data_IF_172572413055
#
_entry.id   IF_172572413055
#
_cell.length_a   1.000
_cell.length_b   1.000
_cell.length_c   1.000
_cell.angle_alpha   90.00
_cell.angle_beta   90.00
_cell.angle_gamma   90.00
#
_symmetry.space_group_name_H-M   'P 1'
#
loop_
_entity.id
_entity.type
_entity.pdbx_description
1 polymer ?
#
# COMPACT_ATOMS: atom_id res chain seq x y z
N UNK A 1 0.27 -5.50 14.94
CA UNK A 1 1.62 -5.21 15.26
C UNK A 1 1.92 -7.17 15.62
N UNK A 2 1.19 -8.21 15.50
CA UNK A 2 1.02 -9.10 15.70
C UNK A 2 0.90 -10.26 14.12
N UNK A 3 1.01 -9.28 12.96
CA UNK A 3 0.71 -10.40 11.81
C UNK A 3 1.69 -11.46 11.88
N UNK A 4 2.90 -10.83 12.04
CA UNK A 4 4.34 -12.23 12.16
C UNK A 4 4.13 -13.15 12.75
N UNK A 5 3.01 -13.26 13.41
CA UNK A 5 3.14 -14.46 14.77
C UNK A 5 1.69 -15.23 14.49
N UNK A 6 1.09 -14.47 13.53
CA UNK A 6 -0.44 -15.42 13.28
C UNK A 6 -0.22 -15.97 11.78
N UNK A 7 0.62 -15.73 11.33
CA UNK A 7 0.55 -15.71 9.77
C UNK A 7 2.11 -16.62 9.64
N UNK A 8 2.13 -17.63 9.04
CA UNK A 8 3.71 -18.33 8.35
C UNK A 8 4.43 -17.11 7.13
N UNK A 9 5.77 -17.64 7.74
CA UNK A 9 6.59 -16.93 6.81
C UNK A 9 6.84 -17.36 5.36
N UNK A 10 7.05 -16.47 3.99
CA UNK A 10 6.53 -16.89 2.81
C UNK A 10 5.73 -17.34 1.95
N UNK A 11 4.53 -17.47 3.37
CA UNK A 11 3.20 -17.89 2.76
C UNK A 11 2.59 -17.31 1.94
N UNK A 12 2.14 -16.26 2.22
CA UNK A 12 1.18 -14.82 1.32
C UNK A 12 1.80 -14.81 -0.20
N UNK A 13 0.61 -15.13 -1.12
CA UNK A 13 0.70 -14.39 -2.08
C UNK A 13 1.21 -12.52 -2.36
N UNK A 14 0.03 -12.27 -1.88
CA UNK A 14 -0.23 -10.32 -1.78
C UNK A 14 -0.35 -9.94 -0.59
N UNK A 15 -0.06 -8.84 -0.31
CA UNK A 15 -0.40 -7.89 0.94
C UNK A 15 -1.21 -6.70 0.21
N UNK A 16 -2.93 -6.49 0.83
CA UNK A 16 -3.28 -5.68 0.51
C UNK A 16 -3.05 -4.74 1.41
N UNK A 17 -2.80 -3.04 1.33
CA UNK A 17 -3.22 -1.99 2.47
C UNK A 17 -3.75 -1.05 1.91
N UNK A 18 -4.63 -1.49 2.01
CA UNK A 18 -6.12 -0.24 1.58
C UNK A 18 -6.28 1.14 2.42
N UNK A 19 -6.54 2.21 2.24
CA UNK A 19 -6.43 3.23 2.80
C UNK A 19 -6.34 3.45 3.97
N UNK A 20 -4.96 3.35 4.75
CA UNK A 20 -5.19 3.04 6.04
C UNK A 20 -5.37 4.62 6.87
N UNK A 21 -4.91 4.73 8.09
CA UNK A 21 -4.99 5.85 8.73
C UNK A 21 -3.47 6.40 8.66
N UNK A 22 -3.19 7.49 7.80
CA UNK A 22 -2.10 8.61 7.25
C UNK A 22 -1.23 8.82 8.32
N UNK A 23 -1.77 8.75 9.60
CA UNK A 23 -1.18 9.68 10.91
C UNK A 23 -0.38 10.94 10.48
N UNK A 24 -0.84 11.78 10.06
CA UNK A 24 -0.18 12.91 9.11
C UNK A 24 0.87 13.69 10.10
N UNK A 25 0.82 13.75 11.82
CA UNK A 25 2.30 14.57 12.47
C UNK A 25 3.58 13.35 12.95
N UNK A 26 3.92 14.25 12.46
CA UNK A 26 5.60 13.29 11.93
C UNK A 26 6.08 12.33 13.52
N UNK A 27 5.43 12.79 14.90
CA UNK A 27 5.85 12.23 15.69
C UNK A 27 5.15 10.52 15.78
N UNK A 28 3.67 10.73 15.17
CA UNK A 28 2.82 9.16 15.02
C UNK A 28 2.87 8.48 13.67
N UNK A 29 4.58 8.88 12.79
CA UNK A 29 4.75 8.16 11.54
C UNK A 29 5.22 6.80 11.55
N UNK A 30 5.46 6.64 13.07
CA UNK A 30 5.81 4.79 13.46
C UNK A 30 4.81 4.32 13.34
N UNK A 31 2.89 4.92 13.32
CA UNK A 31 2.27 3.78 13.02
C UNK A 31 1.83 3.50 12.02
N UNK A 32 2.21 4.28 10.60
CA UNK A 32 2.03 4.34 9.45
C UNK A 32 2.39 2.72 8.93
N UNK A 33 1.46 1.67 8.33
CA UNK A 33 1.45 0.75 7.74
C UNK A 33 2.47 0.43 7.01
N UNK A 34 3.13 2.00 6.26
CA UNK A 34 3.70 1.69 5.55
C UNK A 34 5.19 2.17 6.09
N UNK A 35 5.18 2.20 7.03
CA UNK A 35 6.86 2.42 8.36
C UNK A 35 7.81 1.28 7.49
N UNK A 36 9.27 1.49 7.42
CA UNK A 36 9.75 0.59 7.80
C UNK A 36 9.28 -1.21 8.38
N UNK A 37 9.09 -0.61 9.99
CA UNK A 37 9.18 -1.95 10.61
C UNK A 37 7.89 -2.85 10.22
N UNK A 38 6.94 -2.32 9.30
CA UNK A 38 5.47 -2.97 9.00
C UNK A 38 6.01 -3.59 7.33
N UNK A 39 6.92 -2.54 6.59
CA UNK A 39 7.74 -3.30 5.27
C UNK A 39 8.20 -4.13 5.79
N UNK A 40 9.08 -4.20 6.50
CA UNK A 40 9.59 -5.24 6.81
C UNK A 40 9.09 -6.77 7.71
N UNK A 41 8.05 -6.78 8.15
CA UNK A 41 7.33 -7.98 8.54
C UNK A 41 6.68 -8.00 7.19
N UNK A 42 5.82 -7.29 6.52
CA UNK A 42 5.64 -7.88 5.01
C UNK A 42 5.99 -8.59 4.10
N UNK A 43 7.65 -7.97 4.37
CA UNK A 43 8.78 -9.07 3.35
C UNK A 43 8.99 -10.27 3.90
N UNK A 44 9.19 -10.77 5.23
CA UNK A 44 9.03 -12.12 5.82
C UNK A 44 7.66 -13.09 5.43
N UNK A 45 7.02 -12.66 5.32
CA UNK A 45 5.56 -13.20 5.23
C UNK A 45 5.38 -13.58 3.54
N UNK A 46 5.74 -12.90 3.03
CA UNK A 46 5.67 -12.70 1.51
C UNK A 46 6.34 -13.82 0.63
N UNK A 47 5.96 -14.74 -0.06
CA UNK A 47 6.39 -15.93 -0.96
C UNK A 47 7.34 -15.02 -1.56
N UNK A 48 8.88 -15.25 -2.15
CA UNK A 48 9.71 -14.95 -2.92
C UNK A 48 8.68 -14.26 -4.47
N UNK A 49 7.86 -14.49 -4.73
CA UNK A 49 7.20 -13.66 -5.79
C UNK A 49 5.92 -12.92 -5.80
N UNK A 50 5.88 -13.22 -4.24
CA UNK A 50 4.60 -12.51 -3.32
C UNK A 50 4.61 -10.69 -3.94
N UNK A 51 3.75 -10.02 -3.76
CA UNK A 51 3.55 -8.60 -4.06
C UNK A 51 2.89 -7.86 -2.86
N UNK A 52 2.90 -6.64 -2.38
CA UNK A 52 2.46 -5.38 -1.62
C UNK A 52 1.91 -4.60 -2.68
N UNK A 53 0.90 -4.53 -2.16
CA UNK A 53 -0.02 -3.39 -2.86
C UNK A 53 -0.91 -2.59 -1.73
N UNK A 54 -0.57 -1.03 -2.03
CA UNK A 54 -1.33 -0.30 -1.65
C UNK A 54 -1.70 1.18 -2.38
N UNK A 55 -2.99 0.83 -1.54
CA UNK A 55 -4.14 1.99 -2.44
C UNK A 55 -4.41 3.20 -1.49
N UNK A 56 -4.16 4.52 -1.74
CA UNK A 56 -4.04 5.80 -0.79
C UNK A 56 -4.88 6.92 -1.79
N UNK A 57 -5.80 7.79 -1.20
CA UNK A 57 -6.47 9.28 -2.14
C UNK A 57 -5.87 10.09 -1.27
N UNK A 58 -4.82 10.51 -0.02
CA UNK A 58 -4.51 11.06 0.50
C UNK A 58 -2.74 11.16 0.13
N UNK A 59 -2.44 11.80 -1.41
CA UNK A 59 -1.24 11.92 -1.81
C UNK A 59 0.08 12.31 -0.83
N UNK A 60 0.00 13.31 -0.16
CA UNK A 60 1.27 13.42 0.78
C UNK A 60 1.73 11.96 1.81
N UNK A 61 0.73 11.26 2.15
CA UNK A 61 0.90 9.93 2.99
C UNK A 61 1.41 8.93 1.51
N UNK A 62 0.77 8.98 0.60
CA UNK A 62 1.39 8.47 -0.58
C UNK A 62 2.69 8.22 -1.38
N UNK A 63 3.13 9.31 -1.46
CA UNK A 63 4.40 9.94 -1.92
C UNK A 63 5.40 9.42 -0.70
N UNK A 64 4.74 9.81 0.74
CA UNK A 64 5.77 9.15 2.08
C UNK A 64 6.02 7.72 1.72
N UNK A 65 5.12 6.80 1.59
CA UNK A 65 4.97 5.62 1.68
C UNK A 65 6.29 5.06 -0.03
N UNK A 66 5.70 5.59 -0.95
CA UNK A 66 6.89 5.70 -2.23
C UNK A 66 8.50 5.39 -1.62
N UNK A 67 8.55 6.60 -0.31
CA UNK A 67 10.31 6.69 -0.12
C UNK A 67 10.50 5.99 0.38
N UNK A 68 9.87 4.86 1.61
CA UNK A 68 9.71 4.43 2.43
C UNK A 68 10.10 2.49 1.75
N UNK A 69 9.05 2.58 0.90
CA UNK A 69 9.20 1.70 0.06
C UNK A 69 10.90 1.50 -1.09
N UNK A 70 11.08 2.58 -1.49
CA UNK A 70 12.79 2.49 -2.16
C UNK A 70 13.27 2.37 -0.84
N UNK A 71 13.34 3.35 0.47
CA UNK A 71 14.68 3.36 0.96
C UNK A 71 14.59 1.73 1.54
N UNK A 72 13.75 0.79 1.87
CA UNK A 72 13.58 -0.50 2.20
C UNK A 72 13.67 -1.08 0.56
N UNK A 73 14.34 -0.79 -0.08
CA UNK A 73 14.77 -1.56 -1.43
C UNK A 73 13.63 -2.40 -2.02
N UNK A 74 12.39 -2.02 -2.06
CA UNK A 74 11.29 -2.60 -2.29
C UNK A 74 11.28 -2.40 -4.09
N UNK A 75 10.78 -3.32 -4.85
CA UNK A 75 11.13 -2.91 -6.94
C UNK A 75 9.53 -2.47 -6.95
N UNK A 76 9.34 -0.58 -7.35
CA UNK A 76 8.37 -0.84 -7.58
C UNK A 76 7.61 -1.33 -9.24
N UNK A 77 6.71 -2.30 -9.44
CA UNK A 77 6.16 -2.77 -10.64
C UNK A 77 5.27 -2.12 -11.72
N UNK A 78 4.40 -1.95 -10.52
CA UNK A 78 3.19 -0.56 -11.05
C UNK A 78 2.78 0.57 -10.42
N UNK A 79 2.54 2.06 -10.95
CA UNK A 79 2.39 2.80 -10.20
C UNK A 79 1.56 3.61 -11.00
N UNK A 80 0.15 4.14 -10.38
CA UNK A 80 -0.72 5.14 -10.77
C UNK A 80 -0.71 6.51 -9.74
N UNK A 81 -0.72 7.53 -10.32
CA UNK A 81 -1.68 8.58 -9.30
C UNK A 81 -3.30 8.96 -9.71
N UNK A 82 -3.48 8.31 -10.24
CA UNK A 82 -5.22 8.22 -10.87
C UNK A 82 -5.39 6.86 -11.37
N UNK A 83 -6.00 6.25 -10.16
CA UNK A 83 -6.15 4.51 -10.33
C UNK A 83 -6.99 3.69 -11.04
N UNK A 84 -8.26 5.20 -11.35
CA UNK A 84 -9.32 4.70 -11.80
C UNK A 84 -9.05 4.95 -13.79
N UNK A 85 -8.77 6.26 -13.88
CA UNK A 85 -8.68 6.05 -15.34
C UNK A 85 -6.53 5.84 -15.92
N UNK A 86 -6.23 5.05 -14.87
CA UNK A 86 -5.36 4.48 -15.93
C UNK A 86 -5.31 2.98 -16.29
N UNK A 87 -4.64 2.82 -17.17
CA UNK A 87 -4.48 1.40 -18.01
C UNK A 87 -3.94 0.24 -16.93
N UNK A 88 -3.75 0.43 -15.66
CA UNK A 88 -3.66 -1.00 -15.01
C UNK A 88 -4.99 -1.93 -15.07
N UNK A 89 -4.31 -2.68 -14.16
CA UNK A 89 -5.71 -3.85 -14.34
C UNK A 89 -6.62 -3.33 -13.72
N UNK A 90 -7.78 -4.06 -14.25
CA UNK A 90 -8.93 -3.88 -13.19
C UNK A 90 -9.63 -4.56 -12.40
N UNK A 91 -8.80 -5.33 -11.82
CA UNK A 91 -8.77 -6.05 -10.54
C UNK A 91 -8.42 -4.78 -9.64
N UNK A 92 -7.80 -4.11 -9.81
CA UNK A 92 -7.17 -3.21 -9.20
C UNK A 92 -8.14 -2.09 -8.57
N UNK A 93 -9.30 -1.96 -9.63
CA UNK A 93 -10.34 -0.79 -9.90
C UNK A 93 -11.50 -1.21 -9.20
N UNK A 94 -11.26 -2.47 -8.82
CA UNK A 94 -12.43 -3.04 -7.82
C UNK A 94 -12.25 -1.34 -6.66
N UNK A 95 -13.84 -1.26 -6.53
CA UNK A 95 -14.40 -0.10 -5.63
C UNK A 95 -14.63 -0.76 -3.92
N UNK A 96 -14.10 -0.07 -3.18
CA UNK A 96 -14.42 0.15 -1.85
C UNK A 96 -16.03 0.68 -1.36
N UNK A 97 -16.85 0.13 -0.91
CA UNK A 97 -18.02 1.20 -0.01
C UNK A 97 -16.90 2.81 0.68
N UNK A 98 -15.80 2.80 1.08
CA UNK A 98 -15.93 4.06 1.37
C UNK A 98 -15.60 4.76 -0.07
N UNK A 99 -14.43 4.32 -1.10
CA UNK A 99 -14.42 4.92 -2.59
C UNK A 99 -15.46 5.05 -3.14
N UNK A 100 -16.39 4.79 -3.03
CA UNK A 100 -17.74 5.12 -3.73
C UNK A 100 -18.50 6.16 -3.37
N UNK A 101 -18.47 6.42 -1.82
CA UNK A 101 -18.64 7.91 -1.27
C UNK A 101 -18.04 8.84 -1.48
N UNK A 102 -16.68 8.87 -2.19
CA UNK A 102 -16.21 9.96 -2.23
C UNK A 102 -15.57 10.27 -3.67
N UNK A 103 -15.91 9.47 -4.52
CA UNK A 103 -16.06 9.49 -6.27
C UNK A 103 -16.40 10.99 -6.27
N UNK A 104 -17.81 11.49 -5.89
CA UNK A 104 -18.16 12.44 -6.07
C UNK A 104 -17.82 13.96 -5.50
N UNK A 105 -16.65 13.39 -5.12
CA UNK A 105 -15.81 14.87 -4.59
C UNK A 105 -14.70 15.25 -5.50
N UNK A 106 -14.16 14.29 -6.44
CA UNK A 106 -12.83 14.00 -7.64
C UNK A 106 -11.46 13.85 -6.90
N UNK A 107 -11.75 13.28 -6.06
CA UNK A 107 -9.96 12.59 -5.47
C UNK A 107 -10.05 11.55 -6.35
N UNK A 108 -9.14 11.37 -6.50
CA UNK A 108 -8.39 10.22 -7.86
C UNK A 108 -7.48 9.49 -6.52
N UNK A 109 -7.24 7.68 -6.82
CA UNK A 109 -7.05 7.21 -6.29
C UNK A 109 -5.32 7.00 -6.43
N UNK A 110 -4.38 7.04 -5.44
CA UNK A 110 -3.46 6.40 -5.85
C UNK A 110 -2.84 4.83 -5.71
N UNK A 111 -2.20 4.57 -6.67
CA UNK A 111 -1.62 3.25 -6.36
C UNK A 111 -0.22 2.45 -6.67
N UNK A 112 0.22 1.61 -5.87
CA UNK A 112 1.39 0.99 -6.35
C UNK A 112 1.14 -0.36 -5.75
N UNK A 113 2.01 -0.97 -7.08
CA UNK A 113 2.42 -2.78 -7.09
C UNK A 113 4.20 -2.58 -6.46
N UNK A 114 4.10 -3.30 -5.68
CA UNK A 114 5.57 -3.72 -5.43
C UNK A 114 6.42 -5.08 -5.18
N UNK A 115 7.45 -5.45 -5.78
CA UNK A 115 8.08 -7.06 -4.74
C UNK A 115 9.15 -6.77 -3.66
N UNK A 116 9.56 -7.56 -3.25
CA UNK A 116 10.40 -7.32 -2.52
C UNK A 116 11.82 -8.05 -3.53
#
# INVERSE_FOLDING_TARGET
DQIDQLVEQNSLEQIWVTFPDPFPRKQSAGRRLTHPNFLKKYSSLLKSDGSLLIKHDDHIFFCWSLEQLVAEKWQIKELSFDLHESALNDEYKIMTTYEQRWIGEGKTINFVRTTR
#
